data_IF_934057152593
#
_entry.id   IF_934057152593
#
_cell.length_a   1.000
_cell.length_b   1.000
_cell.length_c   1.000
_cell.angle_alpha   90.00
_cell.angle_beta   90.00
_cell.angle_gamma   90.00
#
_symmetry.space_group_name_H-M   'P 1'
#
loop_
_entity.id
_entity.type
_entity.pdbx_description
1 polymer ?
#
# COMPACT_ATOMS: atom_id res chain seq x y z
N UNK A 1 -17.39 -35.46 -28.62
CA UNK A 1 -15.89 -35.67 -27.86
C UNK A 1 -15.32 -33.81 -27.49
N UNK A 2 -15.53 -33.45 -26.48
CA UNK A 2 -15.07 -31.90 -26.26
C UNK A 2 -13.52 -32.33 -26.28
N UNK A 3 -12.71 -31.43 -27.09
CA UNK A 3 -11.17 -31.01 -26.81
C UNK A 3 -10.76 -30.32 -25.60
N UNK A 4 -10.22 -31.29 -24.54
CA UNK A 4 -9.16 -30.10 -23.70
C UNK A 4 -8.47 -29.49 -23.85
N UNK A 5 -8.30 -28.18 -24.64
CA UNK A 5 -7.42 -27.24 -24.81
C UNK A 5 -6.97 -27.17 -23.50
N UNK A 6 -5.71 -27.26 -23.23
CA UNK A 6 -4.55 -27.27 -22.12
C UNK A 6 -4.16 -25.26 -21.98
N UNK A 7 -5.05 -24.87 -20.79
CA UNK A 7 -5.32 -24.21 -20.06
C UNK A 7 -4.37 -23.53 -19.26
N UNK A 8 -3.36 -24.45 -19.00
CA UNK A 8 -2.26 -24.12 -17.92
C UNK A 8 -1.50 -22.48 -18.07
N UNK A 9 -1.33 -22.03 -19.08
CA UNK A 9 -0.17 -21.43 -18.94
C UNK A 9 -0.83 -20.29 -19.48
N UNK A 10 -2.40 -19.93 -19.52
CA UNK A 10 -2.95 -18.52 -19.07
C UNK A 10 -3.22 -18.71 -17.84
N UNK A 11 -3.76 -19.44 -16.97
CA UNK A 11 -3.66 -19.60 -15.34
C UNK A 11 -2.08 -18.63 -14.34
N UNK A 12 -0.95 -18.77 -15.32
CA UNK A 12 0.16 -18.53 -14.36
C UNK A 12 0.46 -17.11 -15.07
N UNK A 13 0.15 -17.20 -16.23
CA UNK A 13 0.49 -15.57 -16.63
C UNK A 13 -0.97 -14.74 -16.05
N UNK A 14 -1.65 -14.66 -16.06
CA UNK A 14 -2.62 -14.25 -15.10
C UNK A 14 -2.89 -14.13 -13.60
N UNK A 15 -2.23 -15.36 -13.21
CA UNK A 15 -1.68 -15.34 -11.64
C UNK A 15 -0.72 -14.18 -11.08
N UNK A 16 0.73 -14.30 -12.25
CA UNK A 16 1.75 -13.62 -12.14
C UNK A 16 1.22 -12.17 -12.83
N UNK A 17 0.25 -11.60 -13.51
CA UNK A 17 -0.02 -10.54 -13.62
C UNK A 17 -1.06 -9.70 -12.64
N UNK A 18 -2.10 -10.42 -12.14
CA UNK A 18 -3.10 -9.93 -10.97
C UNK A 18 -1.67 -10.01 -9.59
N UNK A 19 -1.09 -11.23 -9.50
CA UNK A 19 -0.14 -10.61 -8.57
C UNK A 19 0.81 -9.10 -8.27
N UNK A 20 0.75 -9.10 -9.74
CA UNK A 20 1.86 -7.81 -9.56
C UNK A 20 1.20 -6.51 -9.42
N UNK A 21 -0.22 -6.94 -10.04
CA UNK A 21 -1.33 -5.59 -10.32
C UNK A 21 -1.99 -5.46 -8.80
N UNK A 22 -1.99 -6.30 -7.97
CA UNK A 22 -2.52 -6.32 -6.50
C UNK A 22 -1.64 -6.20 -5.48
N UNK A 23 -0.55 -6.47 -5.79
CA UNK A 23 0.07 -6.90 -4.36
C UNK A 23 1.47 -5.57 -4.56
N UNK A 24 1.03 -5.12 -5.68
CA UNK A 24 2.39 -3.98 -6.54
C UNK A 24 2.29 -2.78 -5.31
N UNK A 25 1.06 -2.44 -5.47
CA UNK A 25 0.66 -1.06 -3.84
C UNK A 25 1.69 -1.06 -2.79
N UNK A 26 0.98 -2.82 -2.09
CA UNK A 26 1.32 -3.24 -0.71
C UNK A 26 2.29 -3.44 -0.68
N UNK A 27 3.67 -3.64 -1.73
CA UNK A 27 4.85 -4.21 -1.50
C UNK A 27 5.95 -2.97 -1.65
N UNK A 28 5.51 -1.88 -2.88
CA UNK A 28 6.20 -0.36 -2.27
C UNK A 28 5.66 0.36 -1.23
N UNK A 29 4.34 0.94 -0.51
CA UNK A 29 4.18 0.45 0.73
C UNK A 29 5.61 0.70 2.11
N UNK A 30 6.22 -0.21 2.53
CA UNK A 30 7.23 -0.30 3.65
C UNK A 30 8.08 1.04 2.69
N UNK A 31 8.49 0.92 1.73
CA UNK A 31 9.67 1.52 1.58
C UNK A 31 9.89 3.44 1.78
N UNK A 32 8.68 4.04 1.11
CA UNK A 32 8.44 5.33 1.20
C UNK A 32 7.79 5.65 2.70
N UNK A 33 7.19 4.80 3.11
CA UNK A 33 7.00 4.84 4.44
C UNK A 33 7.90 5.07 5.56
N UNK A 34 8.93 4.24 5.23
CA UNK A 34 10.16 4.39 6.50
C UNK A 34 10.85 5.75 6.30
N UNK A 35 11.02 5.40 4.61
CA UNK A 35 12.04 7.18 4.33
C UNK A 35 11.07 8.15 5.39
N UNK A 36 9.43 8.57 5.11
CA UNK A 36 8.42 9.34 5.80
C UNK A 36 9.13 9.31 7.25
N UNK A 37 9.29 8.18 7.89
CA UNK A 37 8.92 8.06 9.34
C UNK A 37 10.52 8.54 9.72
N UNK A 38 11.45 8.61 9.04
CA UNK A 38 12.45 9.71 9.55
C UNK A 38 12.99 11.10 8.68
N UNK A 39 12.02 11.15 8.39
CA UNK A 39 12.26 12.61 7.72
C UNK A 39 12.37 14.10 8.48
N UNK A 40 13.01 14.89 8.16
CA UNK A 40 13.70 16.00 9.23
C UNK A 40 12.50 16.98 10.05
N UNK A 41 11.25 16.79 9.45
CA UNK A 41 10.14 16.87 10.40
C UNK A 41 9.59 16.52 11.67
N UNK A 42 9.87 15.49 11.49
CA UNK A 42 10.00 14.58 13.49
C UNK A 42 11.40 14.88 13.92
N UNK A 43 12.49 15.26 13.65
CA UNK A 43 13.51 15.72 14.28
C UNK A 43 14.17 14.23 14.76
N UNK A 44 13.60 12.95 14.50
CA UNK A 44 13.93 11.84 15.30
C UNK A 44 15.16 11.25 14.77
N UNK A 45 16.48 10.76 15.71
CA UNK A 45 17.69 10.62 15.06
C UNK A 45 17.24 9.22 14.91
N UNK A 46 18.33 8.66 14.06
CA UNK A 46 18.64 7.48 13.23
C UNK A 46 19.22 6.81 14.10
N UNK A 47 18.26 6.07 15.56
CA UNK A 47 19.79 5.39 16.15
C UNK A 47 18.53 3.87 16.06
N UNK A 48 19.62 2.98 16.98
CA UNK A 48 19.10 1.31 16.40
C UNK A 48 17.74 1.31 17.34
N UNK A 49 17.18 1.78 18.13
CA UNK A 49 16.28 1.71 19.21
C UNK A 49 15.00 2.21 18.67
N UNK A 50 14.98 3.39 17.69
CA UNK A 50 13.84 4.00 16.82
C UNK A 50 13.67 3.38 15.67
N UNK A 51 14.80 2.74 15.22
CA UNK A 51 15.08 2.21 14.16
C UNK A 51 13.74 0.56 14.45
N UNK A 52 14.34 0.31 15.09
CA UNK A 52 13.78 -1.33 15.44
C UNK A 52 12.15 -1.08 16.42
N UNK A 53 11.66 0.31 16.74
CA UNK A 53 10.77 0.85 17.19
C UNK A 53 9.70 0.77 16.03
N UNK A 54 10.56 1.67 14.55
CA UNK A 54 9.60 1.86 13.79
C UNK A 54 8.72 0.57 12.84
N UNK A 55 9.99 -0.14 12.70
CA UNK A 55 10.26 -1.57 12.09
C UNK A 55 9.06 -2.12 13.01
N UNK A 56 9.21 -2.20 14.33
CA UNK A 56 8.36 -3.32 15.10
C UNK A 56 6.83 -2.57 14.79
N UNK A 57 6.30 -1.21 14.50
CA UNK A 57 4.91 -0.63 14.14
C UNK A 57 4.48 -1.16 12.83
N UNK A 58 5.38 -1.11 11.88
CA UNK A 58 5.35 -1.48 10.34
C UNK A 58 4.90 -2.92 10.67
N UNK A 59 5.46 -3.86 11.09
CA UNK A 59 5.46 -5.19 11.27
C UNK A 59 4.17 -5.70 11.56
N UNK A 60 3.78 -5.13 12.84
CA UNK A 60 2.30 -5.15 13.62
C UNK A 60 1.35 -4.23 12.82
N UNK A 61 1.45 -3.30 12.40
CA UNK A 61 0.59 -2.63 11.55
C UNK A 61 -0.34 -3.51 10.80
N UNK A 62 0.99 -4.14 9.71
CA UNK A 62 0.63 -4.75 8.75
C UNK A 62 0.04 -6.21 8.86
N UNK A 63 0.39 -6.97 10.28
CA UNK A 63 -0.54 -7.93 10.43
C UNK A 63 -1.70 -7.84 11.62
N UNK A 64 -1.54 -6.35 12.31
CA UNK A 64 -3.05 -6.31 12.64
C UNK A 64 -4.04 -6.04 11.60
N UNK A 65 -3.89 -4.79 11.27
CA UNK A 65 -4.89 -4.55 9.85
C UNK A 65 -4.93 -5.29 8.77
N UNK A 66 -3.56 -5.33 7.92
CA UNK A 66 -3.96 -6.09 6.69
C UNK A 66 -4.38 -7.59 6.87
N UNK A 67 -4.09 -8.47 8.10
CA UNK A 67 -4.03 -9.85 8.02
C UNK A 67 -5.24 -9.76 8.96
N UNK A 68 -5.20 -9.17 10.17
CA UNK A 68 -6.22 -9.53 11.22
C UNK A 68 -7.88 -9.33 10.65
N UNK A 69 -7.43 -7.92 11.03
CA UNK A 69 -8.76 -6.49 10.16
C UNK A 69 -9.48 -7.45 9.52
N UNK A 70 -8.92 -7.86 8.09
CA UNK A 70 -9.22 -8.28 7.00
C UNK A 70 -10.14 -9.97 6.97
N UNK A 71 -8.68 -10.29 7.45
CA UNK A 71 -9.45 -11.90 7.15
C UNK A 71 -10.80 -12.07 8.46
N UNK A 72 -10.29 -11.54 9.44
CA UNK A 72 -11.91 -11.36 10.66
C UNK A 72 -13.04 -10.72 10.40
N UNK A 73 -13.22 -9.48 9.79
CA UNK A 73 -14.05 -8.43 9.65
C UNK A 73 -14.15 -8.41 7.41
N UNK A 74 -13.38 -7.86 7.50
CA UNK A 74 -14.21 -7.62 6.09
C UNK A 74 -14.13 -8.80 5.09
N UNK A 75 -13.48 -9.69 5.29
CA UNK A 75 -13.91 -10.94 4.58
C UNK A 75 -14.90 -11.95 4.69
N UNK A 76 -15.63 -11.42 6.44
CA UNK A 76 -16.56 -12.25 6.88
C UNK A 76 -18.05 -11.04 6.20
N UNK A 77 -17.74 -9.97 6.12
CA UNK A 77 -18.89 -9.32 5.55
C UNK A 77 -18.82 -8.73 4.03
N UNK A 78 -19.33 -10.27 3.17
CA UNK A 78 -19.07 -10.20 2.76
C UNK A 78 -20.42 -9.90 1.58
N UNK A 79 -20.59 -9.35 -0.01
CA UNK A 79 -21.87 -9.69 -0.39
C UNK A 79 -21.23 -10.24 -2.16
N UNK A 80 -21.63 -11.32 -2.17
CA UNK A 80 -22.14 -12.38 -2.88
C UNK A 80 -20.37 -12.82 -3.72
N UNK A 81 -19.60 -12.38 -2.43
CA UNK A 81 -18.37 -12.95 -2.35
C UNK A 81 -17.26 -11.78 -2.66
N UNK A 82 -17.84 -10.28 -3.40
CA UNK A 82 -17.10 -9.34 -3.07
C UNK A 82 -16.88 -8.71 -1.69
N UNK A 83 -15.88 -8.05 -1.43
CA UNK A 83 -15.60 -7.40 0.08
C UNK A 83 -15.21 -5.64 -0.16
N UNK A 84 -15.23 -5.23 1.09
CA UNK A 84 -15.09 -3.76 0.93
C UNK A 84 -15.89 -2.80 0.93
N UNK A 85 -15.59 -1.62 0.89
CA UNK A 85 -16.49 -0.74 1.43
C UNK A 85 -17.47 -0.43 0.47
N UNK A 86 -17.16 -0.84 -1.12
CA UNK A 86 -18.72 -0.67 -2.09
C UNK A 86 -19.26 -1.93 -1.79
N UNK A 87 -19.29 -3.11 -1.58
CA UNK A 87 -20.02 -4.48 -1.32
C UNK A 87 -20.44 -3.65 -0.13
N UNK A 88 -19.70 -3.50 1.00
CA UNK A 88 -20.72 -2.86 2.50
C UNK A 88 -22.00 -1.75 2.16
N UNK A 89 -21.42 -0.95 1.59
CA UNK A 89 -22.88 -0.26 1.05
C UNK A 89 -24.27 -0.48 0.26
N UNK A 90 -23.36 -1.44 -0.98
CA UNK A 90 -24.68 -2.26 -1.35
C UNK A 90 -25.40 -3.01 -0.71
N UNK A 91 -24.52 -3.69 0.40
CA UNK A 91 -25.40 -4.22 1.69
C UNK A 91 -26.23 -3.65 2.31
N UNK A 92 -25.64 -2.64 2.92
CA UNK A 92 -26.56 -1.05 3.79
C UNK A 92 -27.75 -0.68 2.91
N UNK A 93 -27.78 -0.55 1.54
CA UNK A 93 -28.95 -0.32 1.06
C UNK A 93 -29.26 -1.35 0.27
N UNK A 94 -29.30 -2.68 0.23
CA UNK A 94 -30.50 -4.00 0.03
C UNK A 94 -30.65 -4.16 1.42
N UNK A 95 -30.10 -3.90 2.59
CA UNK A 95 -31.09 -4.71 3.90
C UNK A 95 -32.57 -3.36 4.38
N UNK A 96 -31.57 -2.07 4.02
CA UNK A 96 -32.73 -1.15 4.47
C UNK A 96 -32.47 -0.18 3.01
N UNK A 97 -33.64 -0.27 2.27
CA UNK A 97 -34.00 0.55 0.98
C UNK A 97 -33.94 2.22 1.35
N UNK A 98 -33.16 3.11 1.19
CA UNK A 98 -33.38 4.66 1.16
C UNK A 98 -34.37 5.19 0.42
N UNK A 99 -35.23 5.64 1.21
CA UNK A 99 -36.23 6.54 0.93
C UNK A 99 -35.67 8.02 0.96
N UNK A 100 -34.90 8.54 -0.35
CA UNK A 100 -34.50 9.75 -0.50
C UNK A 100 -35.68 10.88 -0.03
N UNK A 101 -36.63 10.85 0.17
CA UNK A 101 -37.87 11.72 0.52
C UNK A 101 -37.99 11.80 2.24
N UNK A 102 -37.16 10.94 3.03
CA UNK A 102 -37.08 10.99 4.15
C UNK A 102 -35.61 11.86 4.57
N UNK A 103 -34.86 11.70 3.62
CA UNK A 103 -33.40 12.25 4.17
C UNK A 103 -32.24 10.95 4.02
N UNK A 104 -31.16 11.36 3.98
CA UNK A 104 -29.99 10.20 3.88
C UNK A 104 -29.98 9.55 5.25
N UNK A 105 -30.25 8.42 5.31
CA UNK A 105 -29.70 7.91 6.55
C UNK A 105 -28.22 7.48 6.98
N UNK A 106 -27.67 7.84 7.92
CA UNK A 106 -26.65 7.87 8.84
C UNK A 106 -25.51 6.63 8.38
N UNK A 107 -25.89 5.63 8.07
CA UNK A 107 -25.11 4.25 6.93
C UNK A 107 -24.60 4.96 5.74
N UNK A 108 -25.81 5.39 5.28
CA UNK A 108 -25.68 5.80 3.91
C UNK A 108 -24.45 7.12 3.43
N UNK A 109 -24.30 7.88 4.56
CA UNK A 109 -24.11 8.94 4.63
C UNK A 109 -22.06 8.43 4.73
N UNK A 110 -21.99 7.41 5.64
CA UNK A 110 -20.84 6.96 6.13
C UNK A 110 -19.98 6.40 4.96
N UNK A 111 -21.16 5.51 4.27
CA UNK A 111 -20.86 4.88 3.17
C UNK A 111 -20.28 5.71 1.94
N UNK A 112 -21.17 6.72 1.53
CA UNK A 112 -20.48 7.78 0.85
C UNK A 112 -19.30 8.72 1.09
N UNK A 113 -19.17 8.75 2.29
CA UNK A 113 -17.63 9.10 2.67
C UNK A 113 -16.77 8.42 2.50
N UNK A 114 -16.77 7.07 2.99
CA UNK A 114 -15.87 5.66 2.46
C UNK A 114 -15.54 5.75 1.00
N UNK A 115 -16.52 5.55 0.34
CA UNK A 115 -16.17 6.23 -1.18
C UNK A 115 -16.06 7.25 -1.91
N UNK A 116 -15.95 8.14 -0.97
CA UNK A 116 -15.09 9.59 -1.41
C UNK A 116 -13.32 9.40 -1.34
N UNK A 117 -13.40 8.87 0.50
CA UNK A 117 -11.78 8.54 0.68
C UNK A 117 -11.26 7.14 -0.21
N UNK A 118 -12.04 6.41 -0.81
CA UNK A 118 -11.92 5.52 -1.78
C UNK A 118 -11.07 6.19 -3.33
N UNK A 119 -11.90 7.27 -3.22
CA UNK A 119 -11.43 8.04 -4.98
C UNK A 119 -10.16 9.05 -4.53
N UNK A 120 -10.36 9.48 -3.14
CA UNK A 120 -9.36 10.56 -3.50
C UNK A 120 -8.17 9.78 -3.14
N UNK A 121 -7.79 8.38 -2.02
CA UNK A 121 -6.50 7.45 -2.12
C UNK A 121 -6.34 6.80 -3.47
N UNK A 122 -7.21 6.44 -4.47
CA UNK A 122 -6.91 6.36 -5.73
C UNK A 122 -6.15 8.04 -6.71
N UNK A 123 -6.47 8.85 -6.28
CA UNK A 123 -6.21 10.20 -6.58
C UNK A 123 -4.52 10.41 -6.18
N UNK A 124 -4.10 9.94 -4.78
CA UNK A 124 -3.02 9.91 -4.03
C UNK A 124 -1.91 9.51 -4.69
N UNK A 125 -2.32 7.99 -4.62
CA UNK A 125 -1.18 7.29 -4.82
C UNK A 125 -0.28 7.13 -5.95
N UNK A 126 -0.97 7.20 -6.76
CA UNK A 126 0.06 7.44 -7.83
C UNK A 126 1.02 8.46 -7.62
N UNK A 127 0.55 9.65 -7.40
CA UNK A 127 1.44 11.20 -7.24
C UNK A 127 2.27 10.61 -6.60
N UNK A 128 2.64 10.11 -5.20
CA UNK A 128 3.13 10.07 -3.94
C UNK A 128 4.07 8.54 -4.46
N UNK A 129 3.65 8.04 -4.86
CA UNK A 129 4.66 6.81 -5.40
C UNK A 129 5.36 7.28 -6.71
N UNK A 130 5.14 8.11 -7.77
CA UNK A 130 5.73 8.25 -8.81
C UNK A 130 7.35 9.22 -8.27
N UNK A 131 6.38 10.25 -7.12
CA UNK A 131 7.64 11.40 -6.64
C UNK A 131 8.40 10.76 -5.56
N UNK A 132 8.09 9.93 -4.93
CA UNK A 132 9.23 8.82 -3.80
C UNK A 132 9.83 8.10 -4.50
N UNK A 133 10.14 7.83 -5.83
CA UNK A 133 10.70 6.71 -6.79
C UNK A 133 11.87 7.49 -7.17
N UNK A 134 11.07 9.29 -8.05
CA UNK A 134 12.00 10.13 -8.54
C UNK A 134 12.63 10.94 -7.42
N UNK A 135 12.04 10.93 -6.09
CA UNK A 135 13.32 10.99 -5.60
C UNK A 135 14.07 10.55 -4.80
N UNK A 136 14.16 9.08 -5.32
CA UNK A 136 14.94 8.20 -4.84
C UNK A 136 16.56 8.44 -5.94
N UNK A 137 16.71 9.33 -6.38
CA UNK A 137 17.76 9.65 -7.68
C UNK A 137 18.73 10.22 -6.66
N UNK A 138 17.96 11.38 -6.10
CA UNK A 138 18.84 12.22 -5.11
C UNK A 138 19.60 11.62 -4.06
N UNK A 139 19.23 10.07 -3.50
CA UNK A 139 20.20 9.37 -2.47
C UNK A 139 21.90 9.22 -3.55
N UNK A 140 22.05 9.43 -4.94
CA UNK A 140 23.48 8.99 -5.57
C UNK A 140 23.25 10.40 -6.01
N UNK A 141 23.23 11.73 -6.34
CA UNK A 141 23.21 12.57 -7.14
C UNK A 141 22.51 13.83 -6.97
N UNK A 142 23.03 15.36 -6.28
CA UNK A 142 21.86 16.33 -6.16
C UNK A 142 21.75 17.00 -7.68
N UNK A 143 21.68 16.89 -8.71
CA UNK A 143 22.08 17.15 -9.95
C UNK A 143 20.85 17.16 -10.59
N UNK A 144 19.86 16.28 -10.26
CA UNK A 144 18.01 16.06 -10.34
C UNK A 144 17.20 16.19 -9.35
N UNK A 145 17.85 17.43 -8.47
CA UNK A 145 17.05 17.90 -7.20
C UNK A 145 15.98 19.23 -8.59
N UNK A 146 16.47 20.15 -8.87
CA UNK A 146 15.00 20.75 -9.73
C UNK A 146 14.61 20.51 -10.52
N UNK A 147 14.89 18.67 -11.33
CA UNK A 147 14.25 18.11 -11.91
C UNK A 147 12.76 17.25 -11.82
N UNK A 148 13.16 16.74 -10.18
CA UNK A 148 11.53 15.98 -9.74
C UNK A 148 10.61 16.39 -9.32
N UNK A 149 10.22 17.38 -9.62
CA UNK A 149 8.93 17.68 -9.93
C UNK A 149 8.36 18.04 -11.22
N UNK A 150 9.16 18.77 -12.04
CA UNK A 150 8.88 18.42 -13.52
C UNK A 150 8.83 16.77 -13.87
N UNK A 151 9.84 16.51 -13.73
CA UNK A 151 10.04 14.82 -14.25
C UNK A 151 8.79 14.23 -13.75
N UNK A 152 8.32 13.95 -12.42
CA UNK A 152 7.29 13.32 -11.85
C UNK A 152 5.94 13.86 -12.38
N UNK A 153 5.70 15.11 -12.48
CA UNK A 153 4.28 15.33 -13.64
C UNK A 153 4.68 15.11 -15.28
N UNK A 154 5.49 14.72 -15.69
CA UNK A 154 5.83 14.20 -16.82
C UNK A 154 5.44 12.55 -16.89
N UNK A 155 6.46 12.19 -15.99
CA UNK A 155 6.04 10.72 -15.72
C UNK A 155 4.32 10.19 -15.72
N UNK A 156 3.76 11.24 -14.39
CA UNK A 156 2.11 10.54 -14.36
C UNK A 156 1.71 10.97 -15.66
N UNK A 157 1.38 11.87 -16.32
CA UNK A 157 0.77 12.47 -17.09
C UNK A 157 1.67 11.30 -18.92
N UNK A 158 2.44 10.89 -18.61
CA UNK A 158 2.94 9.95 -19.49
C UNK A 158 2.18 8.89 -19.44
N UNK A 159 1.81 8.14 -17.85
CA UNK A 159 1.17 6.89 -17.57
C UNK A 159 -0.27 6.79 -17.89
N UNK A 160 -0.38 8.28 -17.42
CA UNK A 160 -2.29 8.24 -17.27
C UNK A 160 -2.17 8.05 -19.06
N UNK A 161 -1.28 9.04 -19.85
CA UNK A 161 -1.62 9.17 -21.45
C UNK A 161 -1.74 7.52 -22.16
N UNK A 162 -0.60 6.77 -21.61
CA UNK A 162 -0.75 5.23 -22.40
C UNK A 162 -1.96 4.54 -21.44
N UNK A 163 -3.00 4.84 -20.24
CA UNK A 163 -3.71 4.24 -20.06
C UNK A 163 -4.96 4.05 -20.66
N UNK A 164 -5.12 5.39 -21.23
CA UNK A 164 -6.13 5.20 -22.15
C UNK A 164 -5.89 4.29 -23.39
N UNK A 165 -5.11 3.57 -23.87
CA UNK A 165 -4.99 2.46 -24.85
C UNK A 165 -5.98 1.07 -23.90
N UNK A 166 -6.05 0.65 -22.94
CA UNK A 166 -6.39 0.01 -22.72
C UNK A 166 -5.68 -0.42 -20.79
N UNK A 167 -6.25 -1.00 -19.46
CA UNK A 167 -5.37 -1.37 -18.82
C UNK A 167 -5.09 -2.81 -18.59
N UNK A 168 -5.65 -3.69 -19.31
CA UNK A 168 -5.48 -5.15 -19.83
C UNK A 168 -3.56 -5.64 -20.61
N UNK A 169 -3.63 -4.35 -20.98
CA UNK A 169 -1.58 -4.65 -22.13
C UNK A 169 -1.22 -4.00 -20.93
N UNK A 170 -0.89 -2.74 -20.10
CA UNK A 170 -0.18 -2.45 -19.15
C UNK A 170 -0.31 -3.45 -18.23
N UNK A 171 -1.31 -3.99 -17.78
CA UNK A 171 -1.15 -5.47 -16.51
C UNK A 171 -0.20 -6.27 -16.87
N UNK A 172 -0.33 -6.68 -18.24
CA UNK A 172 0.55 -7.54 -19.20
C UNK A 172 1.90 -7.51 -18.48
N UNK A 173 2.21 -6.19 -19.11
CA UNK A 173 3.84 -5.92 -19.17
C UNK A 173 4.25 -5.42 -17.26
N UNK A 174 3.03 -5.16 -16.73
CA UNK A 174 3.13 -4.80 -15.66
C UNK A 174 3.78 -5.92 -14.32
N UNK A 175 3.24 -7.35 -14.28
CA UNK A 175 3.16 -8.24 -13.94
C UNK A 175 4.92 -9.06 -13.92
N UNK A 176 4.93 -9.17 -14.96
CA UNK A 176 6.91 -9.57 -15.18
C UNK A 176 7.64 -8.40 -14.21
N UNK A 177 7.60 -7.00 -14.41
CA UNK A 177 8.15 -6.20 -13.82
C UNK A 177 8.38 -6.13 -12.05
N UNK A 178 7.19 -6.72 -11.53
CA UNK A 178 6.73 -6.55 -10.60
C UNK A 178 7.42 -7.74 -10.15
N UNK A 179 7.33 -8.79 -10.41
CA UNK A 179 7.94 -10.36 -10.09
C UNK A 179 9.63 -9.91 -9.80
N UNK A 180 9.97 -9.28 -11.04
CA UNK A 180 11.25 -9.16 -10.99
C UNK A 180 11.69 -7.71 -9.82
N UNK A 181 11.07 -6.89 -9.73
CA UNK A 181 11.06 -6.11 -8.36
C UNK A 181 11.45 -6.96 -7.11
N UNK A 182 9.72 -7.72 -6.71
CA UNK A 182 10.02 -8.37 -5.62
C UNK A 182 11.34 -9.55 -5.77
N UNK A 183 11.13 -10.18 -6.55
CA UNK A 183 12.88 -11.22 -6.49
C UNK A 183 14.19 -10.07 -5.96
N UNK A 184 14.22 -9.36 -6.88
CA UNK A 184 15.16 -7.63 -6.32
C UNK A 184 15.01 -7.36 -4.80
N UNK A 185 13.77 -7.49 -4.18
CA UNK A 185 13.62 -6.42 -2.96
C UNK A 185 14.17 -8.08 -1.91
N UNK A 186 13.87 -9.42 -2.80
CA UNK A 186 13.86 -10.57 -1.86
C UNK A 186 15.07 -10.76 -1.22
N UNK A 187 16.24 -10.67 -2.30
CA UNK A 187 17.59 -11.11 -2.64
C UNK A 187 18.54 -10.13 -1.98
N UNK A 188 18.03 -8.86 -1.74
CA UNK A 188 18.70 -7.59 -1.34
C UNK A 188 18.09 -7.59 0.16
N UNK A 189 16.99 -7.59 0.86
CA UNK A 189 16.45 -7.70 1.73
C UNK A 189 16.88 -9.33 2.59
N UNK A 190 17.52 -10.29 1.87
CA UNK A 190 17.90 -11.37 2.38
C UNK A 190 19.38 -11.56 3.29
N UNK A 191 20.13 -10.43 1.76
CA UNK A 191 21.70 -10.21 2.30
C UNK A 191 21.54 -8.97 3.40
N UNK A 192 20.69 -7.94 3.56
CA UNK A 192 20.55 -7.52 4.37
C UNK A 192 20.31 -7.94 5.85
N UNK A 193 19.50 -8.62 5.90
CA UNK A 193 19.36 -10.03 6.94
C UNK A 193 20.43 -10.55 7.18
N UNK A 194 20.86 -11.26 6.21
CA UNK A 194 22.39 -11.93 7.06
C UNK A 194 23.49 -11.11 7.32
N UNK A 195 23.53 -9.69 6.96
CA UNK A 195 24.76 -8.77 7.82
C UNK A 195 24.14 -8.29 8.97
N UNK A 196 22.72 -7.82 9.16
CA UNK A 196 22.61 -7.15 10.58
C UNK A 196 20.76 -8.09 10.86
N UNK A 197 21.19 -9.41 11.90
CA UNK A 197 20.32 -10.52 12.06
C UNK A 197 19.33 -9.60 13.50
N UNK A 198 20.29 -8.40 14.05
CA UNK A 198 19.33 -7.77 15.34
C UNK A 198 17.98 -6.95 14.81
N UNK A 199 17.59 -6.71 13.14
CA UNK A 199 16.56 -6.20 12.35
C UNK A 199 15.39 -7.34 12.43
N UNK A 200 15.60 -9.23 13.14
CA UNK A 200 14.51 -9.43 13.41
C UNK A 200 14.06 -9.27 14.68
N UNK A 201 14.44 -8.54 15.83
CA UNK A 201 14.00 -8.10 17.00
C UNK A 201 12.94 -7.55 16.76
N UNK A 202 12.63 -6.96 15.34
CA UNK A 202 11.34 -5.99 15.19
C UNK A 202 10.34 -6.92 15.42
N UNK A 203 10.44 -7.78 14.93
CA UNK A 203 8.71 -8.72 15.10
C UNK A 203 8.14 -8.86 16.58
N UNK A 204 9.06 -8.53 17.44
CA UNK A 204 8.71 -7.78 18.95
C UNK A 204 7.95 -6.67 19.54
N UNK A 205 6.78 -6.35 19.76
CA UNK A 205 5.41 -6.04 19.77
C UNK A 205 5.95 -4.96 20.58
N UNK A 206 7.28 -5.12 21.75
CA UNK A 206 7.60 -4.44 22.66
C UNK A 206 8.58 -3.02 21.93
N UNK A 207 8.81 -3.65 21.33
CA UNK A 207 9.75 -2.45 20.82
C UNK A 207 8.89 -1.31 19.77
N UNK A 208 7.52 -1.37 19.55
CA UNK A 208 6.85 -0.77 19.05
C UNK A 208 6.06 0.05 20.28
N UNK A 209 5.73 -0.55 20.73
CA UNK A 209 5.04 0.27 22.55
C UNK A 209 6.14 0.93 23.40
N UNK A 210 7.26 0.34 23.28
CA UNK A 210 8.64 1.37 24.07
C UNK A 210 8.74 2.55 23.00
N UNK A 211 8.68 2.38 21.66
CA UNK A 211 8.70 3.33 20.86
C UNK A 211 8.01 4.56 21.31
N UNK A 212 6.51 3.82 20.93
CA UNK A 212 5.25 4.96 21.76
C UNK A 212 4.91 5.69 23.37
N UNK A 213 5.79 5.04 23.62
CA UNK A 213 5.89 5.38 24.95
C UNK A 213 6.99 6.27 25.24
N UNK A 214 8.19 6.07 24.84
CA UNK A 214 9.52 6.83 25.12
C UNK A 214 9.46 8.52 24.25
N UNK A 215 8.75 8.52 23.15
CA UNK A 215 8.80 9.25 21.92
C UNK A 215 6.88 9.85 21.92
N UNK A 216 6.11 9.85 23.16
CA UNK A 216 4.60 9.76 22.78
C UNK A 216 4.01 11.14 21.88
N UNK A 217 4.39 12.67 22.19
CA UNK A 217 4.12 13.28 21.08
C UNK A 217 4.51 12.83 19.68
N UNK A 218 5.31 12.88 19.36
CA UNK A 218 6.11 12.77 18.05
C UNK A 218 5.39 10.93 17.50
N UNK A 219 5.37 10.32 18.07
CA UNK A 219 5.38 8.73 18.02
C UNK A 219 4.27 9.02 16.92
N UNK A 220 3.01 10.00 17.28
CA UNK A 220 1.53 9.93 16.84
C UNK A 220 2.27 10.32 15.69
N UNK A 221 2.60 11.23 15.61
CA UNK A 221 3.17 11.68 13.67
C UNK A 221 3.65 10.68 12.93
N UNK A 222 4.34 10.04 13.54
CA UNK A 222 4.86 8.65 12.99
C UNK A 222 4.43 7.75 12.93
N UNK A 223 3.10 7.24 13.54
CA UNK A 223 2.29 6.65 13.15
C UNK A 223 1.65 6.65 12.39
N UNK A 224 1.42 8.39 11.81
CA UNK A 224 0.70 8.51 10.98
C UNK A 224 1.41 8.16 9.44
N UNK A 225 2.92 8.19 9.55
CA UNK A 225 3.81 7.87 8.52
C UNK A 225 3.63 6.21 8.07
N UNK A 226 3.72 5.60 9.60
CA UNK A 226 3.61 3.88 9.56
C UNK A 226 2.42 3.54 8.68
N UNK A 227 1.39 4.41 8.97
CA UNK A 227 0.31 4.18 8.39
C UNK A 227 -0.05 4.45 6.76
N UNK A 228 0.67 4.63 6.25
CA UNK A 228 1.05 4.68 4.95
C UNK A 228 1.65 3.61 4.19
N UNK A 229 1.68 2.41 5.13
CA UNK A 229 2.49 0.80 4.77
C UNK A 229 0.98 0.28 4.44
N UNK A 230 0.15 0.62 4.93
CA UNK A 230 -1.36 0.30 4.77
C UNK A 230 -2.18 0.29 3.52
N UNK A 231 -1.32 1.55 2.88
CA UNK A 231 -2.38 1.74 1.78
C UNK A 231 -1.95 0.66 0.91
N UNK A 232 -2.86 0.46 0.14
CA UNK A 232 -3.41 -0.27 -1.10
C UNK A 232 -3.93 -1.64 -0.87
N UNK A 233 -4.47 -2.04 0.50
CA UNK A 233 -5.22 -3.17 1.20
C UNK A 233 -6.18 -2.78 1.40
#
# INVERSE_FOLDING_TARGET
>A
MPKHLNNQSSSVSLTVAAMGVVYGDIGTSPLYALRECFHESHGLPVTPDNVLGILSMIVWSLVLVVTVKYLLFVMKADNEGEGGMLALLALSQQSRPVDLRKGLNVVVTLGLIGVAFLYSDGIITPAISVLSAVEGLTLTTDVFTPYILPLTVALVALLFMIQRRGSGTIGSIFGPIMLLWFVTMALLGLHSLIQTPEVLRAANPLYAIQFLIRHAGVGILVLGSVFLVLTGA
#
